data_IF_869023750173
#
_entry.id   IF_869023750173
#
_cell.length_a   1.000
_cell.length_b   1.000
_cell.length_c   1.000
_cell.angle_alpha   90.00
_cell.angle_beta   90.00
_cell.angle_gamma   90.00
#
_symmetry.space_group_name_H-M   'P 1'
#
loop_
_entity.id
_entity.type
_entity.pdbx_description
1 polymer ?
#
# COMPACT_ATOMS: atom_id res chain seq x y z
N UNK A 1 -18.32 -19.23 2.43
CA UNK A 1 -17.48 -20.41 2.53
C UNK A 1 -16.33 -19.61 3.12
N UNK A 2 -15.30 -19.59 4.10
CA UNK A 2 -14.43 -18.86 4.34
C UNK A 2 -13.16 -19.45 2.63
N UNK A 3 -12.67 -17.95 1.87
CA UNK A 3 -12.26 -18.11 0.61
C UNK A 3 -11.09 -17.90 1.20
N UNK A 4 -10.18 -19.37 1.57
CA UNK A 4 -8.41 -19.08 2.05
C UNK A 4 -8.05 -19.80 0.87
N UNK A 5 -6.94 -18.94 0.65
CA UNK A 5 -6.00 -19.21 -0.44
C UNK A 5 -3.94 -19.63 -0.14
N UNK A 6 -4.43 -20.64 -0.20
CA UNK A 6 -2.60 -21.05 -0.29
C UNK A 6 -2.00 -21.35 -0.57
N UNK A 7 -0.16 -21.29 -0.39
CA UNK A 7 0.83 -20.72 -1.45
C UNK A 7 0.98 -22.15 -2.32
N UNK A 8 1.92 -21.86 -3.14
CA UNK A 8 2.09 -23.26 -3.98
C UNK A 8 3.48 -22.28 -4.43
N UNK A 9 4.57 -24.18 -5.26
CA UNK A 9 5.54 -23.85 -5.56
C UNK A 9 6.35 -22.62 -6.89
N UNK A 10 5.02 -21.99 -7.70
CA UNK A 10 4.48 -21.41 -8.63
C UNK A 10 4.93 -19.74 -7.85
N UNK A 11 4.26 -19.83 -6.87
CA UNK A 11 3.76 -18.33 -6.37
C UNK A 11 4.93 -17.08 -6.22
N UNK A 12 4.83 -16.27 -6.56
CA UNK A 12 5.88 -15.40 -6.23
C UNK A 12 5.68 -14.38 -5.19
N UNK A 13 7.16 -13.95 -4.48
CA UNK A 13 7.21 -13.68 -3.30
C UNK A 13 7.63 -12.03 -3.67
N UNK A 14 6.58 -11.19 -3.52
CA UNK A 14 6.83 -9.30 -3.75
C UNK A 14 6.52 -8.61 -3.18
N UNK A 15 7.12 -7.75 -2.35
CA UNK A 15 7.35 -6.66 -1.63
C UNK A 15 5.88 -5.33 -2.67
N UNK A 16 5.26 -4.47 -1.49
CA UNK A 16 4.47 -3.61 -2.24
C UNK A 16 5.21 -2.92 -3.40
N UNK A 17 6.08 -2.45 -4.02
CA UNK A 17 6.52 -2.37 -4.99
C UNK A 17 6.52 -3.39 -6.30
N UNK A 18 6.15 -4.17 -5.60
CA UNK A 18 6.55 -5.90 -6.73
C UNK A 18 7.73 -5.72 -6.87
N UNK A 19 9.12 -5.83 -5.96
CA UNK A 19 9.97 -6.06 -5.99
C UNK A 19 10.17 -7.38 -5.34
N UNK A 20 10.79 -8.43 -6.33
CA UNK A 20 10.94 -9.81 -6.03
C UNK A 20 11.99 -10.18 -4.92
N UNK A 21 11.57 -10.97 -3.99
CA UNK A 21 12.44 -11.59 -2.74
C UNK A 21 12.15 -13.20 -2.19
N UNK A 22 13.39 -13.64 -1.57
CA UNK A 22 13.49 -15.11 -1.12
C UNK A 22 12.91 -14.78 0.15
N UNK A 23 11.83 -16.02 -0.02
CA UNK A 23 10.80 -15.84 0.94
C UNK A 23 11.30 -16.57 2.52
N UNK A 24 10.79 -15.67 3.53
CA UNK A 24 11.90 -15.69 5.00
C UNK A 24 11.54 -16.95 5.46
N UNK A 25 10.63 -18.13 5.40
CA UNK A 25 10.40 -18.86 6.04
C UNK A 25 10.08 -20.29 4.76
N UNK A 26 10.03 -21.66 5.22
CA UNK A 26 8.84 -22.58 4.31
C UNK A 26 7.43 -22.07 4.46
N UNK A 27 7.23 -22.00 2.71
CA UNK A 27 5.91 -21.72 2.62
C UNK A 27 4.68 -22.55 1.88
N UNK A 28 5.21 -23.75 1.58
CA UNK A 28 4.26 -25.10 1.18
C UNK A 28 3.50 -25.12 2.44
N UNK A 29 2.10 -25.04 1.77
CA UNK A 29 1.01 -25.24 2.47
C UNK A 29 0.30 -24.14 2.79
N UNK A 30 1.06 -22.77 3.38
CA UNK A 30 0.79 -21.61 3.88
C UNK A 30 -0.40 -20.97 3.18
N UNK A 31 -0.76 -19.64 4.00
CA UNK A 31 -1.63 -18.72 3.40
C UNK A 31 -1.18 -17.58 2.80
N UNK A 32 -1.80 -17.20 1.32
CA UNK A 32 -0.84 -16.42 1.04
C UNK A 32 -1.54 -14.82 0.95
N UNK A 33 -0.45 -13.49 1.17
CA UNK A 33 -1.15 -12.78 1.10
C UNK A 33 -2.82 -12.06 1.33
N UNK A 34 -3.12 -12.43 0.00
CA UNK A 34 -4.82 -12.04 -0.18
C UNK A 34 -5.32 -12.61 0.76
N UNK A 35 -4.99 -13.13 1.75
CA UNK A 35 -6.19 -13.99 2.55
C UNK A 35 -6.36 -12.59 3.87
N UNK A 36 -5.37 -12.09 4.12
CA UNK A 36 -5.68 -10.65 4.88
C UNK A 36 -6.19 -9.63 3.82
N UNK A 37 -6.47 -8.98 3.15
CA UNK A 37 -7.38 -8.46 2.16
C UNK A 37 -8.72 -9.06 2.33
N UNK A 38 -9.15 -10.59 1.84
CA UNK A 38 -10.62 -11.16 2.06
C UNK A 38 -10.60 -10.77 3.51
N UNK A 39 -10.34 -11.03 4.60
CA UNK A 39 -10.19 -11.01 6.10
C UNK A 39 -10.99 -9.39 5.93
N UNK A 40 -10.11 -8.88 5.77
CA UNK A 40 -10.58 -7.18 5.80
C UNK A 40 -11.96 -6.87 5.06
N UNK A 41 -12.54 -7.43 4.18
CA UNK A 41 -13.46 -7.45 3.87
C UNK A 41 -14.55 -8.00 4.35
N UNK A 42 -14.51 -9.65 4.72
CA UNK A 42 -15.37 -10.50 5.90
C UNK A 42 -15.58 -9.67 7.01
N UNK A 43 -14.81 -8.41 7.61
CA UNK A 43 -14.58 -8.06 9.12
C UNK A 43 -15.40 -6.83 8.83
N UNK A 44 -14.85 -6.05 7.90
CA UNK A 44 -15.60 -4.52 7.40
C UNK A 44 -17.57 -5.01 7.09
N UNK A 45 -17.30 -5.95 6.59
CA UNK A 45 -18.69 -6.25 6.27
C UNK A 45 -19.29 -5.71 4.62
N UNK A 46 -18.04 -5.98 4.10
CA UNK A 46 -18.11 -5.30 2.49
C UNK A 46 -18.57 -5.88 1.82
N UNK A 47 -18.94 -5.17 0.39
CA UNK A 47 -19.65 -5.80 -0.81
C UNK A 47 -19.34 -6.82 -1.01
N UNK A 48 -19.97 -8.01 -1.42
CA UNK A 48 -19.67 -9.67 -2.15
C UNK A 48 -18.69 -9.56 -3.19
N UNK A 49 -19.09 -8.14 -3.89
CA UNK A 49 -18.64 -7.56 -5.32
C UNK A 49 -17.16 -7.64 -5.58
N UNK A 50 -16.78 -7.24 -3.87
CA UNK A 50 -14.87 -6.75 -3.68
C UNK A 50 -13.70 -8.25 -3.82
N UNK A 51 -14.61 -9.85 -3.89
CA UNK A 51 -14.46 -10.47 -4.24
C UNK A 51 -14.05 -10.94 -5.71
N UNK A 52 -15.64 -10.08 -6.00
CA UNK A 52 -15.11 -10.55 -7.82
C UNK A 52 -14.12 -9.40 -8.51
N UNK A 53 -14.23 -8.47 -7.93
CA UNK A 53 -13.47 -7.31 -8.25
C UNK A 53 -12.01 -7.63 -8.69
N UNK A 54 -11.63 -8.48 -7.36
CA UNK A 54 -10.00 -9.47 -7.17
C UNK A 54 -10.06 -10.18 -8.27
N UNK A 55 -11.26 -10.90 -8.38
CA UNK A 55 -10.82 -12.01 -9.48
C UNK A 55 -11.01 -11.52 -11.05
N UNK A 56 -11.99 -10.29 -11.27
CA UNK A 56 -11.56 -9.71 -12.63
C UNK A 56 -10.35 -9.18 -13.00
N UNK A 57 -9.58 -8.26 -11.77
CA UNK A 57 -7.99 -7.48 -12.20
C UNK A 57 -7.08 -8.96 -12.26
N UNK A 58 -7.19 -9.97 -11.50
CA UNK A 58 -6.42 -11.09 -11.33
C UNK A 58 -6.63 -11.83 -13.13
N UNK A 59 -7.80 -11.87 -13.93
CA UNK A 59 -8.00 -12.50 -14.98
C UNK A 59 -7.08 -11.07 -15.86
N UNK A 60 -7.51 -9.81 -15.86
CA UNK A 60 -7.04 -9.06 -16.68
C UNK A 60 -5.15 -9.12 -16.64
N UNK A 61 -4.63 -8.94 -15.49
CA UNK A 61 -3.32 -8.80 -15.95
C UNK A 61 -2.16 -9.59 -14.70
N UNK A 62 -2.94 -11.01 -15.02
CA UNK A 62 -2.24 -11.66 -13.98
C UNK A 62 -2.38 -11.83 -12.34
N UNK A 63 -1.88 -13.05 -12.27
CA UNK A 63 -2.16 -13.04 -10.63
C UNK A 63 -0.97 -12.71 -9.87
N UNK A 64 -0.72 -12.36 -8.47
CA UNK A 64 0.19 -11.59 -7.81
C UNK A 64 0.38 -10.29 -8.43
N UNK A 65 -0.13 -9.71 -9.23
CA UNK A 65 0.64 -8.61 -10.00
C UNK A 65 -0.46 -7.25 -9.51
N UNK A 66 -1.11 -7.80 -8.98
CA UNK A 66 -1.05 -6.31 -8.05
C UNK A 66 -1.08 -6.32 -6.49
N UNK A 67 -0.78 -5.36 -5.78
CA UNK A 67 -0.91 -4.55 -4.84
C UNK A 67 -1.86 -3.88 -4.57
N UNK A 68 -2.33 -4.73 -3.11
CA UNK A 68 -3.46 -4.11 -1.94
C UNK A 68 -2.99 -3.22 -1.28
N UNK A 69 -3.82 -2.28 -0.60
CA UNK A 69 -3.49 -1.83 0.50
C UNK A 69 -4.96 -1.88 1.77
N UNK A 70 -5.22 -2.11 3.00
CA UNK A 70 -5.91 -1.86 4.03
C UNK A 70 -5.19 -0.74 4.60
N UNK A 71 -6.37 0.24 4.48
CA UNK A 71 -5.53 1.40 5.27
C UNK A 71 -6.89 2.00 6.35
N UNK A 72 -6.39 2.23 7.65
CA UNK A 72 -7.34 2.66 8.96
C UNK A 72 -7.14 4.39 8.84
N UNK A 73 -8.22 5.13 9.09
CA UNK A 73 -8.37 6.41 9.32
C UNK A 73 -9.67 7.00 10.03
N UNK A 74 -8.93 6.98 11.69
CA UNK A 74 -10.05 6.89 12.62
C UNK A 74 -11.13 5.52 12.95
N UNK A 75 -11.91 5.29 12.94
CA UNK A 75 -12.95 3.86 12.53
C UNK A 75 -12.95 3.37 11.77
N UNK A 76 -12.65 4.10 10.55
CA UNK A 76 -13.36 3.72 8.81
C UNK A 76 -11.61 2.42 8.44
N UNK A 77 -12.30 1.52 7.67
CA UNK A 77 -11.32 1.07 7.36
C UNK A 77 -11.90 1.19 5.77
N UNK A 78 -10.37 1.25 4.67
CA UNK A 78 -10.74 1.50 3.33
C UNK A 78 -9.80 0.41 2.53
N UNK A 79 -9.75 0.33 1.00
CA UNK A 79 -9.17 -0.23 0.41
C UNK A 79 -8.39 0.78 -0.69
N UNK A 80 -6.84 0.32 -1.08
CA UNK A 80 -6.70 0.73 -2.08
C UNK A 80 -5.76 -0.33 -2.59
N UNK A 81 -6.16 -0.12 -4.39
CA UNK A 81 -5.33 -0.60 -4.94
C UNK A 81 -3.96 -0.28 -6.17
N UNK A 82 -2.95 -0.95 -6.15
CA UNK A 82 -1.61 -0.56 -6.86
C UNK A 82 -1.69 -1.25 -7.95
N UNK A 83 -0.66 -0.82 -9.27
CA UNK A 83 -0.65 -1.48 -10.30
C UNK A 83 0.93 -0.77 -10.76
N UNK A 84 1.96 -1.73 -10.84
CA UNK A 84 3.13 -1.30 -10.77
C UNK A 84 3.80 -1.60 -12.48
N UNK A 85 4.35 -1.14 -13.43
CA UNK A 85 4.62 -1.30 -14.52
C UNK A 85 6.00 -0.35 -14.71
N UNK A 86 7.30 -1.13 -14.44
CA UNK A 86 8.48 -0.52 -14.82
C UNK A 86 9.47 0.10 -16.21
N UNK A 87 8.44 -0.39 -17.05
CA UNK A 87 8.41 -0.51 -18.01
C UNK A 87 8.10 0.97 -19.04
N UNK A 88 7.19 1.73 -17.91
CA UNK A 88 6.68 2.86 -18.47
C UNK A 88 5.81 3.12 -19.77
N UNK A 89 6.42 3.94 -20.64
CA UNK A 89 5.48 3.94 -21.79
C UNK A 89 5.19 2.57 -22.55
N UNK A 90 6.87 1.96 -22.14
CA UNK A 90 6.08 -0.04 -22.71
C UNK A 90 5.54 -0.59 -21.87
N UNK A 91 4.48 -0.08 -21.10
CA UNK A 91 3.85 -0.97 -19.81
C UNK A 91 2.57 -2.01 -20.65
N UNK A 92 2.83 -3.32 -20.02
CA UNK A 92 1.69 -4.08 -20.51
C UNK A 92 0.32 -4.02 -19.44
N UNK A 93 0.98 -3.44 -18.33
CA UNK A 93 0.01 -3.36 -17.12
C UNK A 93 -1.02 -1.87 -16.80
N UNK A 94 -1.10 -1.35 -17.91
CA UNK A 94 -1.65 0.00 -17.74
C UNK A 94 -3.12 0.46 -17.39
N UNK A 95 -3.41 1.89 -16.68
CA UNK A 95 -4.64 1.84 -16.24
C UNK A 95 -5.41 1.58 -17.02
N UNK A 96 -5.53 2.10 -18.02
CA UNK A 96 -6.64 1.84 -19.43
C UNK A 96 -7.11 0.41 -19.21
N UNK A 97 -5.92 -0.85 -19.35
CA UNK A 97 -6.14 -1.85 -19.15
C UNK A 97 -7.04 -2.72 -17.72
N UNK A 98 -6.28 -2.28 -17.00
CA UNK A 98 -7.04 -2.09 -15.44
C UNK A 98 -8.19 -2.05 -15.07
N UNK A 99 -8.68 -1.20 -16.29
CA UNK A 99 -10.36 -0.47 -16.12
C UNK A 99 -11.06 -1.18 -16.83
N UNK A 100 -10.02 -1.27 -17.84
CA UNK A 100 -11.17 -2.77 -18.63
C UNK A 100 -11.68 -3.80 -18.63
N UNK A 101 -10.30 -4.69 -17.19
CA UNK A 101 -10.89 -5.57 -16.56
C UNK A 101 -11.92 -5.71 -15.58
N UNK A 102 -11.57 -3.98 -14.53
CA UNK A 102 -12.31 -3.89 -13.89
C UNK A 102 -14.34 -3.59 -14.51
N UNK A 103 -14.45 -3.14 -15.73
CA UNK A 103 -15.44 -2.84 -16.32
C UNK A 103 -16.95 -3.22 -16.05
N UNK A 104 -16.65 -4.23 -15.71
CA UNK A 104 -18.08 -5.22 -15.17
C UNK A 104 -19.01 -4.84 -14.34
N UNK A 105 -17.96 -4.08 -13.13
CA UNK A 105 -18.65 -3.59 -11.45
C UNK A 105 -18.16 -2.43 -11.83
N UNK A 106 -16.71 -1.83 -12.82
CA UNK A 106 -16.78 -0.57 -12.08
C UNK A 106 -16.99 0.19 -13.45
N UNK A 107 -17.31 1.38 -13.44
CA UNK A 107 -17.60 2.37 -14.13
C UNK A 107 -16.29 3.66 -13.90
N UNK A 108 -15.89 4.33 -15.03
CA UNK A 108 -14.59 4.90 -14.42
C UNK A 108 -14.93 6.34 -15.84
N UNK A 109 -15.01 7.65 -14.86
CA UNK A 109 -14.62 8.76 -16.08
C UNK A 109 -13.54 9.14 -16.13
N UNK A 110 -12.56 9.10 -15.67
CA UNK A 110 -10.61 9.38 -15.39
C UNK A 110 -10.29 9.58 -16.67
N UNK A 111 -9.77 10.63 -17.23
CA UNK A 111 -9.04 10.86 -18.51
C UNK A 111 -7.73 10.44 -18.35
N UNK A 112 -7.81 8.86 -19.19
CA UNK A 112 -5.42 9.10 -19.08
C UNK A 112 -5.50 9.31 -20.01
N UNK A 113 -3.92 9.37 -19.65
CA UNK A 113 -2.63 9.82 -20.56
C UNK A 113 -1.82 8.70 -20.53
N UNK A 114 -1.96 7.72 -21.21
CA UNK A 114 -1.17 6.69 -21.67
C UNK A 114 0.37 6.78 -22.29
N UNK A 115 0.32 8.15 -23.13
CA UNK A 115 1.61 8.66 -23.26
C UNK A 115 2.81 8.67 -22.14
N UNK A 116 2.12 9.12 -20.61
CA UNK A 116 3.03 9.70 -19.73
C UNK A 116 3.98 8.53 -19.37
N UNK A 117 4.98 9.61 -18.74
CA UNK A 117 6.24 8.04 -17.99
C UNK A 117 6.17 7.47 -16.71
N UNK A 118 4.52 7.29 -16.15
CA UNK A 118 4.27 6.67 -15.09
C UNK A 118 4.67 5.15 -14.86
N UNK A 119 5.05 5.19 -13.79
CA UNK A 119 5.52 3.66 -13.33
C UNK A 119 4.32 2.77 -12.60
N UNK A 120 3.60 3.79 -11.76
CA UNK A 120 2.70 3.04 -10.65
C UNK A 120 1.09 3.63 -10.79
N UNK A 121 0.38 3.12 -10.78
CA UNK A 121 -1.00 4.02 -10.60
C UNK A 121 -1.63 3.01 -9.72
N UNK A 122 -2.83 3.63 -8.87
CA UNK A 122 -3.73 3.69 -7.55
C UNK A 122 -5.06 3.95 -7.79
N UNK A 123 -6.31 3.19 -7.24
CA UNK A 123 -7.32 3.52 -7.24
C UNK A 123 -7.67 2.98 -5.85
N UNK A 124 -8.58 4.02 -5.33
CA UNK A 124 -9.19 3.93 -4.22
C UNK A 124 -10.61 2.75 -4.05
N UNK A 125 -10.94 2.48 -3.52
CA UNK A 125 -12.02 0.95 -3.31
C UNK A 125 -12.94 1.00 -2.35
N UNK A 126 -13.85 1.09 -2.72
CA UNK A 126 -15.06 1.07 -1.57
C UNK A 126 -16.30 0.50 -2.40
N UNK A 127 -16.99 0.44 -1.23
CA UNK A 127 -18.40 -0.40 -1.58
C UNK A 127 -19.35 0.47 -1.99
N UNK A 128 -19.41 1.74 -2.89
CA UNK A 128 -19.78 2.58 -3.10
C UNK A 128 -19.35 2.60 -4.92
N UNK A 129 -18.16 2.60 -5.03
CA UNK A 129 -17.66 2.20 -6.32
C UNK A 129 -18.14 0.38 -6.71
N UNK A 130 -18.09 -0.23 -6.44
CA UNK A 130 -18.68 -1.76 -6.88
C UNK A 130 -19.83 -2.16 -6.64
N UNK A 131 -20.41 -1.61 -5.69
CA UNK A 131 -22.00 -1.34 -6.14
C UNK A 131 -22.27 -0.67 -7.63
N UNK A 132 -21.91 0.64 -8.00
CA UNK A 132 -22.15 1.41 -9.08
C UNK A 132 -23.03 2.92 -8.20
N UNK A 133 -22.86 2.61 -7.05
CA UNK A 133 -23.46 3.61 -6.18
C UNK A 133 -22.38 5.60 -6.48
N UNK A 134 -21.25 5.06 -6.67
CA UNK A 134 -20.31 6.00 -7.06
C UNK A 134 -19.21 5.44 -8.79
N UNK A 135 -19.09 6.59 -9.44
CA UNK A 135 -18.06 6.10 -10.03
C UNK A 135 -16.43 6.14 -9.89
N UNK A 136 -15.46 5.80 -10.78
CA UNK A 136 -14.16 5.89 -10.66
C UNK A 136 -13.88 7.22 -11.46
N UNK A 137 -13.80 8.32 -10.55
CA UNK A 137 -13.16 9.57 -11.20
C UNK A 137 -12.03 10.05 -10.65
N UNK A 138 -11.19 9.33 -9.81
CA UNK A 138 -10.04 9.88 -9.39
C UNK A 138 -8.63 8.71 -9.98
N UNK A 139 -7.87 8.88 -10.37
CA UNK A 139 -6.56 7.50 -10.66
C UNK A 139 -5.35 8.76 -9.91
N UNK A 140 -4.65 8.06 -8.86
CA UNK A 140 -3.82 8.53 -8.38
C UNK A 140 -2.52 7.88 -9.49
N UNK A 141 -1.22 8.80 -10.17
CA UNK A 141 -0.65 8.25 -11.26
C UNK A 141 0.74 8.52 -10.92
N UNK A 142 1.89 7.69 -10.62
CA UNK A 142 3.29 8.30 -10.10
C UNK A 142 4.43 8.36 -11.13
N UNK A 143 4.92 8.91 -11.00
CA UNK A 143 5.48 9.52 -12.34
C UNK A 143 7.38 9.25 -11.61
N UNK A 144 7.93 8.72 -12.65
CA UNK A 144 9.59 8.72 -11.75
C UNK A 144 10.09 10.08 -11.58
N UNK A 145 10.84 10.19 -10.51
CA UNK A 145 11.81 11.92 -10.35
C UNK A 145 13.17 11.29 -10.26
N UNK A 146 13.37 11.83 -11.87
CA UNK A 146 15.07 11.61 -12.10
C UNK A 146 15.63 12.16 -11.24
N UNK A 147 17.12 12.40 -10.89
CA UNK A 147 18.02 13.42 -10.32
C UNK A 147 18.49 13.37 -8.87
N UNK A 148 17.42 12.22 -8.44
CA UNK A 148 18.32 11.64 -6.82
C UNK A 148 19.37 10.92 -6.79
N UNK A 149 20.32 10.46 -5.34
CA UNK A 149 20.90 9.40 -5.47
C UNK A 149 20.02 8.52 -4.89
N UNK A 150 18.92 8.09 -4.30
CA UNK A 150 17.89 7.17 -3.92
C UNK A 150 16.49 7.46 -5.11
N UNK A 151 15.86 6.07 -5.35
CA UNK A 151 14.65 6.01 -6.17
C UNK A 151 13.98 6.67 -5.47
N UNK A 152 13.26 7.84 -6.30
CA UNK A 152 12.13 8.41 -6.21
C UNK A 152 10.52 8.90 -7.23
N UNK A 153 9.60 8.99 -6.66
CA UNK A 153 8.22 9.40 -7.32
C UNK A 153 7.41 10.66 -6.99
N UNK A 154 6.78 11.22 -8.15
CA UNK A 154 5.77 11.88 -8.33
C UNK A 154 4.32 11.49 -8.09
N UNK A 155 3.29 11.72 -7.67
CA UNK A 155 2.17 11.44 -7.15
C UNK A 155 1.38 12.48 -7.77
N UNK A 156 0.56 12.11 -8.79
CA UNK A 156 -1.00 13.56 -9.48
C UNK A 156 -1.84 12.59 -9.54
N UNK A 157 -2.83 13.42 -8.64
CA UNK A 157 -4.37 12.80 -8.79
C UNK A 157 -4.84 13.21 -10.10
N UNK A 158 -5.30 12.12 -10.95
CA UNK A 158 -5.69 12.68 -11.96
C UNK A 158 -7.49 12.70 -12.35
N UNK A 159 -7.78 13.65 -12.23
CA UNK A 159 -9.27 13.63 -12.80
C UNK A 159 -9.95 13.70 -13.94
N UNK A 160 -11.14 14.22 -14.46
CA UNK A 160 -11.69 14.44 -15.65
C UNK A 160 -11.73 15.88 -15.64
N UNK A 161 -11.39 16.82 -14.78
CA UNK A 161 -11.34 18.12 -14.98
C UNK A 161 -9.63 18.33 -15.02
N UNK A 162 -8.81 17.51 -14.90
CA UNK A 162 -7.07 17.72 -14.77
C UNK A 162 -6.59 17.30 -13.95
N UNK A 163 -5.15 17.18 -13.80
CA UNK A 163 -4.16 16.74 -12.79
C UNK A 163 -3.76 17.82 -11.94
N UNK A 164 -3.77 17.58 -10.28
CA UNK A 164 -3.08 17.96 -9.03
C UNK A 164 -1.77 16.95 -8.71
N UNK A 165 -0.78 17.67 -8.45
CA UNK A 165 -0.05 17.35 -7.50
C UNK A 165 -0.06 16.73 -6.27
N UNK A 166 0.14 16.06 -5.82
CA UNK A 166 -0.32 15.53 -4.51
C UNK A 166 1.01 14.98 -3.65
N UNK A 167 2.06 14.04 -4.08
CA UNK A 167 3.01 13.86 -2.74
C UNK A 167 4.11 13.68 -3.69
N UNK A 168 5.15 13.42 -3.00
CA UNK A 168 6.39 13.16 -3.25
C UNK A 168 7.35 11.61 -2.78
N UNK A 169 7.69 11.00 -3.26
CA UNK A 169 7.83 9.52 -2.40
C UNK A 169 9.71 9.41 -2.39
N UNK A 170 10.39 9.04 -1.55
CA UNK A 170 11.44 8.96 -1.48
C UNK A 170 11.47 7.51 -0.96
N UNK A 171 12.57 6.61 -1.20
CA UNK A 171 12.82 5.23 -1.10
C UNK A 171 14.30 4.98 -0.79
N UNK A 172 14.47 4.77 0.52
CA UNK A 172 15.83 4.62 0.85
C UNK A 172 16.04 3.37 0.88
N UNK A 173 17.06 2.21 1.03
CA UNK A 173 17.71 1.48 1.72
C UNK A 173 17.98 1.13 3.30
N UNK A 174 17.12 0.79 4.23
CA UNK A 174 17.25 1.00 5.63
C UNK A 174 18.09 0.85 6.47
N UNK A 175 19.58 -0.42 5.52
CA UNK A 175 20.63 -0.88 6.46
C UNK A 175 21.33 0.29 5.64
N UNK A 176 21.54 1.41 5.02
CA UNK A 176 22.59 1.82 4.12
C UNK A 176 22.21 3.43 4.38
N UNK A 177 21.02 3.78 4.44
CA UNK A 177 20.52 5.14 4.77
C UNK A 177 20.47 6.00 5.68
N UNK A 178 20.37 5.34 6.65
CA UNK A 178 20.00 5.64 8.46
C UNK A 178 20.14 7.31 8.33
N UNK A 179 20.83 7.73 8.17
CA UNK A 179 21.08 9.01 8.43
C UNK A 179 20.46 9.91 7.18
N UNK A 180 20.12 9.57 6.47
CA UNK A 180 19.13 10.17 4.93
C UNK A 180 17.98 10.27 5.43
N UNK A 181 17.41 8.71 6.36
CA UNK A 181 15.96 8.74 6.59
C UNK A 181 16.11 9.92 7.34
N UNK A 182 16.79 10.10 8.85
CA UNK A 182 16.36 10.85 9.60
C UNK A 182 16.58 12.34 9.10
N UNK A 183 17.47 12.38 8.32
CA UNK A 183 17.33 13.85 8.20
C UNK A 183 16.24 14.34 7.13
N UNK A 184 15.95 13.60 6.15
CA UNK A 184 14.37 13.59 5.37
C UNK A 184 13.51 13.70 6.22
N UNK A 185 13.16 13.54 6.97
CA UNK A 185 11.89 13.12 8.50
C UNK A 185 12.14 14.48 8.97
N UNK A 186 13.93 15.06 9.61
CA UNK A 186 13.49 16.05 10.07
C UNK A 186 13.65 17.44 8.93
N UNK A 187 13.31 17.84 7.94
CA UNK A 187 13.21 18.27 7.10
C UNK A 187 11.64 18.23 6.59
N UNK A 188 11.06 17.83 7.31
CA UNK A 188 9.11 17.95 7.12
C UNK A 188 8.85 19.42 7.68
N UNK A 189 7.47 19.67 6.82
CA UNK A 189 7.06 20.54 6.81
C UNK A 189 5.69 20.44 7.92
N UNK A 190 5.51 19.30 8.51
CA UNK A 190 4.49 19.22 9.18
C UNK A 190 4.98 18.30 10.91
N UNK A 191 6.04 18.81 11.26
CA UNK A 191 6.62 18.44 12.49
C UNK A 191 7.89 19.75 12.83
N UNK A 192 7.77 20.13 14.20
CA UNK A 192 9.19 20.55 14.65
C UNK A 192 10.20 19.78 15.23
N UNK A 193 11.03 19.00 14.20
CA UNK A 193 11.80 18.21 14.69
C UNK A 193 13.16 18.42 16.12
N UNK A 194 13.18 19.76 16.85
CA UNK A 194 13.38 20.45 17.86
C UNK A 194 12.37 19.49 19.16
N UNK A 195 11.29 19.47 18.95
CA UNK A 195 10.43 19.31 20.19
C UNK A 195 9.76 18.02 19.86
N UNK A 196 10.11 17.15 18.65
CA UNK A 196 9.44 16.43 18.48
C UNK A 196 10.81 14.84 18.27
N UNK A 197 10.67 14.02 19.27
CA UNK A 197 11.37 12.65 19.12
C UNK A 197 11.29 11.71 17.68
N UNK A 198 12.23 11.79 16.87
CA UNK A 198 12.65 11.42 15.76
C UNK A 198 12.46 9.90 15.35
N UNK A 199 12.35 9.23 16.75
CA UNK A 199 12.25 7.78 16.82
C UNK A 199 10.80 7.26 16.73
N UNK A 200 9.76 8.20 17.58
CA UNK A 200 8.04 8.22 17.69
C UNK A 200 7.92 7.66 15.73
N UNK A 201 8.32 8.52 15.21
CA UNK A 201 8.22 8.24 13.58
C UNK A 201 8.71 7.24 12.82
N UNK A 202 10.67 7.11 13.13
CA UNK A 202 11.22 5.66 12.61
C UNK A 202 11.32 5.43 13.79
N UNK A 203 9.90 4.22 14.36
CA UNK A 203 9.88 3.49 15.03
C UNK A 203 11.06 2.39 15.58
N UNK A 204 11.79 2.54 16.35
CA UNK A 204 12.83 1.05 16.09
C UNK A 204 12.44 -0.30 16.25
N UNK A 205 11.16 -1.23 16.46
CA UNK A 205 10.23 -2.40 16.34
C UNK A 205 10.42 -2.24 14.87
N UNK A 206 10.29 -1.25 14.22
CA UNK A 206 9.92 -1.44 12.31
C UNK A 206 10.87 -1.24 11.88
N UNK A 207 12.31 -0.14 12.13
CA UNK A 207 13.12 -0.10 11.25
C UNK A 207 13.80 -1.00 10.68
N UNK A 208 14.38 -2.20 11.59
CA UNK A 208 14.75 -3.72 11.13
C UNK A 208 13.59 -4.38 9.84
N UNK A 209 14.14 -2.88 8.59
CA UNK A 209 13.05 -3.37 7.64
C UNK A 209 14.14 -3.67 6.27
N UNK A 210 13.68 -3.86 4.63
CA UNK A 210 14.54 -3.41 3.80
C UNK A 210 14.09 -2.05 3.09
N UNK A 211 13.56 -1.75 3.32
CA UNK A 211 13.20 0.03 2.32
C UNK A 211 12.33 0.46 3.28
N UNK A 212 12.57 1.90 3.80
CA UNK A 212 11.65 2.97 4.47
C UNK A 212 11.78 4.11 3.09
N UNK A 213 10.38 4.08 2.62
CA UNK A 213 9.87 5.07 1.87
C UNK A 213 9.30 6.05 3.08
N UNK A 214 9.71 7.91 2.53
CA UNK A 214 8.82 8.92 3.14
C UNK A 214 8.33 9.54 1.92
N UNK A 215 7.20 9.84 2.28
CA UNK A 215 6.22 10.64 1.49
C UNK A 215 6.08 12.32 1.82
N UNK A 216 6.18 12.87 1.53
CA UNK A 216 5.44 14.91 1.63
C UNK A 216 4.24 14.26 0.83
N UNK A 217 3.68 14.86 1.22
CA UNK A 217 2.05 15.55 1.48
C UNK A 217 1.58 16.93 1.99
N UNK A 218 0.40 17.09 1.15
CA UNK A 218 -0.05 18.35 1.41
C UNK A 218 -0.50 19.42 2.84
N UNK A 219 -0.76 17.85 3.54
CA UNK A 219 -1.33 18.22 5.31
C UNK A 219 -0.80 17.58 6.10
N UNK A 220 -0.05 16.40 5.86
CA UNK A 220 0.85 15.27 7.00
C UNK A 220 1.83 14.48 6.00
N UNK A 221 2.90 14.16 6.27
CA UNK A 221 3.83 13.20 5.99
C UNK A 221 3.29 11.83 6.33
N UNK A 222 4.77 11.21 5.22
CA UNK A 222 3.96 9.21 5.70
C UNK A 222 5.32 8.70 5.60
N UNK A 223 5.51 7.72 6.76
CA UNK A 223 6.75 6.91 6.32
C UNK A 223 6.30 5.60 6.38
N UNK A 224 6.35 4.94 5.63
CA UNK A 224 6.52 2.99 5.08
C UNK A 224 7.73 2.61 5.68
N UNK A 225 7.58 1.17 6.22
CA UNK A 225 8.02 0.09 6.44
C UNK A 225 7.99 -0.74 5.76
N UNK A 226 8.71 -1.49 4.40
CA UNK A 226 8.82 -2.22 3.95
C UNK A 226 9.72 -3.72 4.08
N UNK A 227 9.34 -4.76 4.04
CA UNK A 227 10.01 -5.91 4.10
C UNK A 227 9.87 -6.38 5.47
N UNK A 228 8.48 -5.96 6.51
CA UNK A 228 8.84 -6.12 7.92
C UNK A 228 8.50 -7.55 7.99
N UNK A 229 8.73 -8.53 9.17
CA UNK A 229 7.99 -9.89 9.65
C UNK A 229 6.58 -9.74 9.70
N UNK A 230 6.17 -10.76 10.20
CA UNK A 230 4.90 -11.21 10.61
C UNK A 230 4.88 -10.35 12.22
N UNK A 231 5.79 -10.62 12.76
CA UNK A 231 6.09 -10.06 14.30
C UNK A 231 5.77 -8.26 14.38
N UNK A 232 6.40 -8.04 13.45
CA UNK A 232 6.41 -6.49 13.05
C UNK A 232 5.02 -5.70 13.26
N UNK A 233 4.56 -6.96 11.92
CA UNK A 233 2.89 -6.73 11.74
C UNK A 233 2.03 -6.64 12.84
N UNK A 234 2.33 -7.60 13.83
CA UNK A 234 1.52 -8.12 14.64
C UNK A 234 1.72 -6.51 15.33
N UNK A 235 2.97 -5.92 15.83
CA UNK A 235 3.26 -4.82 16.57
C UNK A 235 2.37 -4.34 16.35
N UNK A 236 2.66 -3.12 14.88
CA UNK A 236 2.17 -2.53 14.01
C UNK A 236 0.84 -2.43 14.30
N UNK A 237 0.05 -3.63 14.36
CA UNK A 237 -1.51 -3.52 14.46
C UNK A 237 -2.27 -3.30 16.02
N UNK A 238 -1.22 -3.48 16.52
CA UNK A 238 -1.70 -3.37 18.28
C UNK A 238 -1.25 -2.06 18.06
N UNK A 239 0.07 -1.59 18.38
CA UNK A 239 0.18 0.02 18.40
C UNK A 239 -0.60 1.23 17.97
N UNK A 240 -0.83 0.84 16.77
CA UNK A 240 -1.74 2.13 16.22
C UNK A 240 -3.39 1.40 16.95
N UNK A 241 -3.49 0.00 17.26
CA UNK A 241 -5.16 0.01 17.86
C UNK A 241 -5.73 -0.61 16.51
N UNK A 242 -5.57 -1.46 15.73
CA UNK A 242 -6.49 -1.44 14.62
C UNK A 242 -7.70 -2.50 15.28
N UNK A 243 -8.41 -2.58 14.86
CA UNK A 243 -10.15 -3.29 15.29
C UNK A 243 -9.29 -4.71 15.80
N UNK A 244 -9.88 -5.23 16.71
CA UNK A 244 -9.69 -6.56 17.20
C UNK A 244 -9.76 -7.87 16.34
N UNK A 245 -10.80 -8.10 15.59
CA UNK A 245 -11.07 -8.67 14.34
C UNK A 245 -9.87 -9.10 13.27
N UNK A 246 -9.58 -7.40 13.26
CA UNK A 246 -8.06 -8.02 12.17
C UNK A 246 -6.67 -8.32 12.74
N UNK A 247 -6.60 -7.85 13.97
CA UNK A 247 -5.89 -8.15 14.81
C UNK A 247 -5.23 -9.60 14.69
N UNK A 248 -6.31 -10.23 15.63
CA UNK A 248 -6.34 -11.78 16.18
C UNK A 248 -6.73 -12.59 14.63
N UNK A 249 -7.21 -12.18 13.63
CA UNK A 249 -6.52 -13.19 12.43
C UNK A 249 -4.97 -13.63 12.23
N UNK A 250 -4.31 -12.02 12.29
CA UNK A 250 -2.93 -12.03 12.07
C UNK A 250 -2.09 -13.03 13.30
N UNK A 251 -2.88 -12.51 14.51
CA UNK A 251 -2.06 -13.40 15.67
C UNK A 251 -2.09 -14.74 15.99
N UNK A 252 -3.38 -15.24 15.49
CA UNK A 252 -3.67 -16.73 15.72
C UNK A 252 -3.64 -17.60 14.52
N UNK A 253 -3.17 -17.09 13.28
CA UNK A 253 -2.68 -17.28 11.89
C UNK A 253 -1.07 -17.40 11.56
N UNK A 254 -0.12 -16.56 12.60
CA UNK A 254 1.24 -16.24 12.78
C UNK A 254 1.89 -17.11 11.75
N UNK A 255 1.61 -18.40 12.19
CA UNK A 255 2.65 -19.51 11.69
C UNK A 255 2.68 -19.59 10.61
N UNK A 256 0.90 -19.35 9.62
CA UNK A 256 0.73 -19.66 8.70
C UNK A 256 1.10 -18.15 7.96
N UNK A 257 1.61 -17.68 8.43
CA UNK A 257 2.18 -16.22 7.72
C UNK A 257 3.54 -15.52 7.90
N UNK A 258 4.58 -16.24 8.10
CA UNK A 258 5.51 -15.94 8.70
C UNK A 258 6.50 -16.12 7.54
N UNK A 259 5.87 -16.43 6.93
CA UNK A 259 7.08 -16.94 5.34
C UNK A 259 7.33 -15.73 4.51
N UNK A 260 5.90 -14.95 5.07
CA UNK A 260 5.59 -13.20 3.76
C UNK A 260 6.55 -12.48 4.98
N UNK A 261 6.57 -11.08 4.01
CA UNK A 261 7.19 -10.17 4.47
C UNK A 261 5.73 -9.20 4.19
N UNK A 262 5.69 -7.81 5.37
CA UNK A 262 4.56 -7.26 4.53
C UNK A 262 5.43 -5.82 4.92
N UNK A 263 4.32 -4.94 4.82
CA UNK A 263 4.79 -3.10 4.31
C UNK A 263 4.00 -3.00 4.96
N UNK A 264 4.21 -1.76 5.89
CA UNK A 264 3.21 -0.68 6.71
C UNK A 264 3.45 0.58 6.38
N UNK A 265 2.62 1.06 6.64
CA UNK A 265 2.86 2.76 6.79
C UNK A 265 1.89 3.78 7.56
N UNK A 266 1.84 5.16 7.64
CA UNK A 266 1.19 5.85 8.77
C UNK A 266 1.35 7.39 8.33
N UNK A 267 0.58 7.68 8.22
CA UNK A 267 0.63 9.43 7.78
C UNK A 267 0.49 10.43 9.13
N UNK A 268 1.34 11.18 9.18
CA UNK A 268 1.78 11.98 10.84
C UNK A 268 1.78 13.09 10.40
N UNK A 269 1.43 14.17 11.21
CA UNK A 269 2.06 15.60 11.75
C UNK A 269 2.16 15.74 13.36
N UNK A 270 2.57 17.02 13.58
CA UNK A 270 2.91 17.32 14.79
C UNK A 270 1.45 18.37 14.75
N UNK A 271 0.61 18.23 15.75
CA UNK A 271 -0.39 18.69 16.54
C UNK A 271 -0.41 18.82 17.93
N UNK A 272 -0.46 20.61 18.45
CA UNK A 272 -0.31 20.39 19.62
C UNK A 272 1.33 20.25 20.61
N UNK A 273 2.32 19.88 19.58
CA UNK A 273 3.14 19.68 20.28
C UNK A 273 3.53 17.96 20.59
N UNK A 274 2.69 17.39 19.83
CA UNK A 274 2.36 15.73 19.81
C UNK A 274 2.29 15.41 18.58
N UNK A 275 2.75 14.31 18.41
CA UNK A 275 2.73 13.29 17.19
C UNK A 275 1.22 12.98 16.91
N UNK A 276 0.85 13.33 15.79
CA UNK A 276 -0.92 12.75 15.71
C UNK A 276 -0.49 11.63 13.97
N UNK A 277 -0.91 10.76 14.71
CA UNK A 277 -1.09 9.45 13.29
C UNK A 277 -2.47 9.77 12.83
N UNK A 278 -2.73 9.94 11.50
CA UNK A 278 -4.20 10.54 11.31
C UNK A 278 -4.52 8.96 10.36
N UNK A 279 -4.08 8.75 9.55
CA UNK A 279 -3.97 7.27 8.83
C UNK A 279 -3.05 6.29 9.03
N UNK A 280 -3.26 5.24 8.54
CA UNK A 280 -2.57 3.96 8.80
C UNK A 280 -2.59 2.97 7.70
N UNK A 281 -1.63 2.32 6.97
CA UNK A 281 -2.23 1.08 6.33
C UNK A 281 -1.10 -0.24 6.37
N UNK A 282 -1.60 -1.49 6.28
CA UNK A 282 -0.91 -2.68 5.61
C UNK A 282 -1.07 -2.80 4.21
N UNK A 283 -0.30 -3.76 3.70
CA UNK A 283 0.23 -3.85 2.55
C UNK A 283 0.27 -5.30 2.43
N UNK A 284 -0.08 -5.94 1.47
CA UNK A 284 0.62 -7.51 0.49
C UNK A 284 0.00 -6.89 -1.52
N UNK A 285 0.18 -8.53 -1.66
CA UNK A 285 -0.42 -8.56 -2.91
C UNK A 285 -1.51 -9.77 -3.02
N UNK A 286 -2.10 -9.60 -4.76
CA UNK A 286 -3.39 -10.58 -5.32
C UNK A 286 -3.01 -10.98 -6.70
#
# INVERSE_FOLDING_TARGET
MERREIMTAGDPFFNYCLWQYDPAAPWEGKMRSANLLFHSFEHAGADGRMFDLVDLVRQGIGPSMSVWGVKRAGERIGWEYYFYDYRRRERQRSATRVLRAMAPLVRSTAALNEDQHYFMFSLDIDDALVSGGRDLDEIHMYIGNPGSAVSSGICYSVTPSGSRLENFYFFFDAARHRQDILAKIACSAQIDSTALDLDAIYRPELRDCRTVCLANKQRSDCIYFSGITVDQLIFFMNWLEYPRGLRSFVEENRAQLDHLLYDVGFDYRMEGGLLRIEKSGYYGIF
#
